data_IF_176231298408
#
_entry.id   IF_176231298408
#
_cell.length_a   1.000
_cell.length_b   1.000
_cell.length_c   1.000
_cell.angle_alpha   90.00
_cell.angle_beta   90.00
_cell.angle_gamma   90.00
#
_symmetry.space_group_name_H-M   'P 1'
#
loop_
_entity.id
_entity.type
_entity.pdbx_description
1 polymer ?
#
# COMPACT_ATOMS: atom_id res chain seq x y z
N UNK A 1 62.45 -22.05 10.74
CA UNK A 1 62.28 -20.65 9.86
C UNK A 1 61.59 -21.41 8.16
N UNK A 2 61.17 -20.40 8.29
CA UNK A 2 60.12 -20.63 7.18
C UNK A 2 59.25 -19.14 6.59
N UNK A 3 59.18 -19.10 5.48
CA UNK A 3 58.73 -17.08 5.18
C UNK A 3 57.99 -17.67 4.08
N UNK A 4 56.63 -17.48 4.60
CA UNK A 4 55.02 -17.53 4.25
C UNK A 4 54.66 -16.27 3.34
N UNK A 5 54.70 -16.04 2.16
CA UNK A 5 54.69 -14.87 1.05
C UNK A 5 53.32 -14.50 1.06
N UNK A 6 53.00 -13.11 1.36
CA UNK A 6 51.65 -12.75 1.15
C UNK A 6 51.56 -12.50 -0.27
N UNK A 7 50.50 -13.15 -0.87
CA UNK A 7 49.89 -12.71 -2.04
C UNK A 7 48.73 -11.58 -2.04
N UNK A 8 49.10 -10.46 -2.53
CA UNK A 8 47.90 -9.24 -2.55
C UNK A 8 47.23 -9.93 -3.99
N UNK A 9 45.57 -9.68 -4.02
CA UNK A 9 44.54 -10.25 -4.68
C UNK A 9 44.29 -9.27 -5.54
N UNK A 10 44.38 -9.69 -6.92
CA UNK A 10 44.52 -9.02 -8.25
C UNK A 10 43.66 -7.78 -8.00
N UNK A 11 44.06 -7.13 -9.34
CA UNK A 11 43.52 -6.02 -9.83
C UNK A 11 41.95 -6.20 -10.51
N UNK A 12 40.83 -5.67 -9.40
CA UNK A 12 39.57 -5.39 -10.18
C UNK A 12 39.93 -4.65 -11.63
N UNK A 13 39.54 -4.83 -12.68
CA UNK A 13 39.52 -4.31 -13.96
C UNK A 13 38.51 -3.28 -13.49
N UNK A 14 38.38 -2.22 -13.79
CA UNK A 14 37.13 -1.06 -14.08
C UNK A 14 36.61 -1.46 -15.13
N UNK A 15 35.20 -0.85 -15.12
CA UNK A 15 34.12 -1.25 -15.85
C UNK A 15 34.33 -0.70 -16.75
N UNK A 16 34.06 -0.84 -18.35
CA UNK A 16 34.94 0.26 -19.40
C UNK A 16 33.48 0.93 -19.52
N UNK A 17 33.59 2.46 -20.00
CA UNK A 17 32.32 3.19 -19.73
C UNK A 17 32.53 3.02 -21.12
N UNK A 18 30.63 2.88 -21.51
CA UNK A 18 30.38 2.40 -22.71
C UNK A 18 28.95 1.63 -22.71
N UNK A 19 28.30 1.23 -21.39
CA UNK A 19 27.42 1.03 -21.59
C UNK A 19 26.42 1.72 -21.39
N UNK A 20 25.67 2.58 -22.86
CA UNK A 20 24.41 3.11 -22.59
C UNK A 20 23.27 2.77 -21.74
N UNK A 21 23.33 3.74 -20.66
CA UNK A 21 22.30 3.47 -19.61
C UNK A 21 20.69 3.19 -20.28
N UNK A 22 20.39 1.94 -20.03
CA UNK A 22 18.82 1.87 -20.62
C UNK A 22 17.70 2.61 -19.96
N UNK A 23 17.06 3.12 -20.29
CA UNK A 23 16.45 4.43 -20.17
C UNK A 23 15.94 4.00 -18.47
N UNK A 24 15.81 4.54 -17.97
CA UNK A 24 15.29 4.64 -16.04
C UNK A 24 14.03 4.57 -16.36
N UNK A 25 12.88 3.21 -15.99
CA UNK A 25 11.66 3.05 -15.61
C UNK A 25 11.18 4.71 -15.25
N UNK A 26 9.66 4.97 -15.85
CA UNK A 26 9.12 6.11 -15.35
C UNK A 26 8.38 5.82 -13.64
N UNK A 27 7.73 7.14 -13.15
CA UNK A 27 7.26 6.57 -11.86
C UNK A 27 5.72 7.09 -12.17
N UNK A 28 5.29 6.05 -11.92
CA UNK A 28 3.22 6.55 -12.07
C UNK A 28 2.64 6.86 -10.95
N UNK A 29 2.41 8.32 -10.54
CA UNK A 29 1.99 8.66 -8.90
C UNK A 29 0.24 8.71 -8.97
N UNK A 30 -0.62 7.49 -8.63
CA UNK A 30 -1.82 7.65 -8.66
C UNK A 30 -2.63 7.85 -7.29
N UNK A 31 -2.79 8.74 -6.65
CA UNK A 31 -3.57 9.91 -5.99
C UNK A 31 -5.13 9.11 -5.71
N UNK A 32 -5.12 8.63 -4.53
CA UNK A 32 -6.60 8.14 -4.14
C UNK A 32 -7.20 9.10 -3.16
N UNK A 33 -8.41 9.66 -3.56
CA UNK A 33 -8.97 10.72 -2.86
C UNK A 33 -10.42 10.28 -2.56
N UNK A 34 -10.91 9.48 -1.85
CA UNK A 34 -12.21 8.88 -1.35
C UNK A 34 -12.45 10.10 -0.29
N UNK A 35 -13.16 11.21 -0.79
CA UNK A 35 -13.90 12.02 0.01
C UNK A 35 -15.55 12.06 -0.17
N UNK A 36 -16.12 11.78 1.24
CA UNK A 36 -17.30 12.04 1.00
C UNK A 36 -18.26 13.49 1.58
N UNK A 37 -17.54 13.82 2.22
CA UNK A 37 -18.28 15.41 3.06
C UNK A 37 -17.48 16.97 2.82
N UNK A 38 -18.19 18.07 2.93
CA UNK A 38 -17.76 19.20 2.63
C UNK A 38 -16.60 19.49 3.53
N UNK A 39 -15.70 20.37 2.74
CA UNK A 39 -14.34 20.30 4.05
C UNK A 39 -13.82 21.65 3.03
N UNK A 40 -12.84 22.25 4.24
CA UNK A 40 -11.68 23.17 3.58
C UNK A 40 -10.81 22.32 2.88
N UNK A 41 -10.56 22.30 1.96
CA UNK A 41 -9.14 21.46 1.04
C UNK A 41 -7.67 22.43 1.02
N UNK A 42 -7.92 22.94 2.12
CA UNK A 42 -6.33 23.82 2.42
C UNK A 42 -5.44 22.58 2.90
N UNK A 43 -5.80 21.74 3.50
CA UNK A 43 -5.02 20.47 4.28
C UNK A 43 -4.07 19.88 3.01
N UNK A 44 -4.68 19.62 1.89
CA UNK A 44 -4.82 18.99 1.29
C UNK A 44 -3.67 19.77 0.04
N UNK A 45 -3.65 21.21 -0.01
CA UNK A 45 -2.60 22.11 -0.53
C UNK A 45 -1.10 21.65 -0.57
N UNK A 46 -0.52 20.93 0.14
CA UNK A 46 0.97 20.32 0.45
C UNK A 46 0.76 19.12 0.00
N UNK A 47 -0.37 18.37 -0.20
CA UNK A 47 -0.58 16.98 -1.19
C UNK A 47 0.00 17.76 -2.98
N UNK A 48 -0.67 18.60 -3.29
CA UNK A 48 -1.21 19.22 -4.48
C UNK A 48 0.14 20.06 -4.57
N UNK A 49 0.53 20.57 -3.92
CA UNK A 49 1.93 21.11 -4.30
C UNK A 49 2.86 19.84 -5.26
N UNK A 50 3.36 18.48 -4.63
CA UNK A 50 4.41 17.84 -4.78
C UNK A 50 3.31 16.92 -6.04
N UNK A 51 2.29 17.00 -6.14
CA UNK A 51 1.83 16.46 -7.15
C UNK A 51 1.76 17.27 -8.74
N UNK A 52 1.92 18.75 -8.74
CA UNK A 52 2.29 19.53 -9.38
C UNK A 52 3.69 19.90 -9.60
N UNK A 53 4.55 19.29 -8.67
CA UNK A 53 6.03 18.95 -8.78
C UNK A 53 6.81 18.05 -9.90
N UNK A 54 5.96 16.71 -9.59
CA UNK A 54 5.74 15.11 -10.16
C UNK A 54 5.49 16.01 -11.48
N UNK A 55 4.46 16.33 -11.80
CA UNK A 55 3.81 16.97 -13.05
C UNK A 55 4.47 17.40 -14.23
N UNK A 56 5.30 18.82 -13.27
CA UNK A 56 6.35 19.04 -14.39
C UNK A 56 7.66 18.73 -14.51
N UNK A 57 8.13 17.24 -13.46
CA UNK A 57 9.31 16.47 -14.17
C UNK A 57 8.76 15.26 -14.69
N UNK A 58 8.52 15.86 -16.14
CA UNK A 58 8.25 14.53 -17.68
C UNK A 58 9.24 13.78 -17.44
N UNK A 59 10.62 13.99 -17.53
CA UNK A 59 11.31 12.88 -17.68
C UNK A 59 11.59 11.84 -16.43
N UNK A 60 11.03 12.03 -15.32
CA UNK A 60 10.94 10.86 -14.47
C UNK A 60 9.51 10.79 -14.06
N UNK A 61 8.62 11.37 -14.27
CA UNK A 61 7.48 10.65 -13.74
C UNK A 61 6.50 11.06 -14.82
N UNK A 62 5.47 9.99 -14.81
CA UNK A 62 4.49 10.03 -15.65
C UNK A 62 3.61 10.77 -15.26
N UNK A 63 2.26 11.60 -16.10
CA UNK A 63 1.36 12.32 -15.70
C UNK A 63 0.63 12.00 -14.35
N UNK A 64 0.55 12.69 -13.22
CA UNK A 64 -0.15 11.99 -12.21
C UNK A 64 -1.72 12.04 -12.78
N UNK A 65 -2.05 10.66 -11.95
CA UNK A 65 -3.98 10.01 -12.01
C UNK A 65 -4.12 10.16 -10.52
N UNK A 66 -5.52 11.22 -10.34
CA UNK A 66 -6.10 11.23 -9.36
C UNK A 66 -7.55 10.40 -9.58
N UNK A 67 -8.02 9.66 -8.68
CA UNK A 67 -8.78 9.45 -8.72
C UNK A 67 -10.14 9.51 -7.14
N UNK A 68 -11.13 9.78 -8.21
CA UNK A 68 -12.22 10.73 -7.18
C UNK A 68 -13.36 9.74 -7.19
N UNK A 69 -14.04 9.53 -6.21
CA UNK A 69 -15.23 8.41 -5.92
C UNK A 69 -15.98 9.22 -6.68
N UNK A 70 -17.11 8.85 -7.62
CA UNK A 70 -18.00 9.34 -8.32
C UNK A 70 -19.30 9.59 -7.44
N UNK A 71 -19.37 8.98 -6.16
CA UNK A 71 -20.16 9.05 -5.04
C UNK A 71 -20.11 10.29 -3.94
N UNK A 72 -18.83 10.65 -3.50
CA UNK A 72 -18.15 11.81 -3.66
C UNK A 72 -18.92 13.17 -4.17
N UNK A 73 -18.17 12.96 -5.43
CA UNK A 73 -18.67 13.47 -6.78
C UNK A 73 -20.17 14.20 -6.68
N UNK A 74 -21.07 13.02 -6.90
CA UNK A 74 -22.17 13.47 -6.74
C UNK A 74 -22.90 14.06 -5.32
N UNK A 75 -22.37 13.81 -4.61
CA UNK A 75 -22.80 14.09 -3.11
C UNK A 75 -22.44 15.89 -3.02
N UNK A 76 -20.84 15.52 -3.21
CA UNK A 76 -20.40 17.11 -3.55
C UNK A 76 -20.68 17.90 -4.60
N UNK A 77 -21.19 18.38 -5.38
CA UNK A 77 -22.08 18.61 -7.05
C UNK A 77 -22.02 20.32 -6.54
N UNK A 78 -23.12 20.02 -5.59
CA UNK A 78 -23.13 21.70 -5.24
C UNK A 78 -22.07 22.51 -4.21
N UNK A 79 -21.32 21.81 -3.92
CA UNK A 79 -20.48 22.28 -3.33
C UNK A 79 -19.26 22.97 -3.70
N UNK A 80 -19.26 24.35 -3.76
CA UNK A 80 -18.31 25.35 -4.74
C UNK A 80 -16.61 25.16 -4.00
N UNK A 81 -16.52 25.26 -3.27
CA UNK A 81 -15.46 24.55 -2.69
C UNK A 81 -14.77 23.29 -3.15
N UNK A 82 -15.11 22.19 -3.16
CA UNK A 82 -15.06 21.25 -3.61
C UNK A 82 -15.14 21.45 -5.84
N UNK A 83 -15.90 21.94 -6.46
CA UNK A 83 -15.51 22.33 -7.29
C UNK A 83 -14.49 23.20 -8.05
N UNK A 84 -13.96 23.79 -6.87
CA UNK A 84 -13.42 24.81 -7.33
C UNK A 84 -11.81 24.10 -6.90
N UNK A 85 -11.90 23.28 -6.16
CA UNK A 85 -10.74 22.78 -5.93
C UNK A 85 -10.12 21.51 -7.01
N UNK A 86 -11.73 20.59 -7.37
CA UNK A 86 -11.46 20.18 -8.38
C UNK A 86 -10.76 20.93 -9.74
N UNK A 87 -11.53 22.09 -10.31
CA UNK A 87 -10.75 22.04 -11.17
C UNK A 87 -9.85 23.16 -11.59
N UNK A 88 -9.45 23.98 -10.17
CA UNK A 88 -8.43 24.92 -10.22
C UNK A 88 -7.31 24.32 -9.41
N UNK A 89 -6.99 23.15 -8.99
CA UNK A 89 -6.24 22.45 -8.44
C UNK A 89 -5.45 21.03 -8.93
N UNK A 90 -6.99 20.10 -8.58
CA UNK A 90 -6.65 18.28 -9.24
C UNK A 90 -6.52 18.55 -10.35
N UNK A 91 -7.25 18.80 -11.41
CA UNK A 91 -7.58 18.93 -13.11
C UNK A 91 -6.25 19.69 -13.64
N UNK A 92 -5.48 20.41 -12.97
CA UNK A 92 -4.42 21.42 -13.00
C UNK A 92 -2.79 19.94 -13.39
N UNK A 93 -2.90 19.86 -12.43
CA UNK A 93 -1.29 19.01 -12.04
C UNK A 93 -1.32 17.14 -12.17
N UNK A 94 -2.83 17.02 -12.35
CA UNK A 94 -3.27 15.28 -12.72
C UNK A 94 -4.28 14.82 -13.99
N UNK A 95 -4.83 13.61 -14.12
CA UNK A 95 -5.43 13.61 -14.91
C UNK A 95 -6.66 12.98 -13.44
N UNK A 96 -7.77 13.23 -14.01
CA UNK A 96 -8.46 13.12 -13.14
C UNK A 96 -9.75 12.04 -13.35
N UNK A 97 -9.61 10.79 -12.74
CA UNK A 97 -10.11 9.60 -12.70
C UNK A 97 -11.47 9.74 -12.18
N UNK A 98 -12.75 9.80 -12.71
CA UNK A 98 -14.12 9.51 -11.98
C UNK A 98 -14.41 8.27 -11.60
N UNK A 99 -14.62 7.06 -10.67
CA UNK A 99 -14.77 5.94 -10.43
C UNK A 99 -16.12 5.68 -9.46
N UNK A 100 -17.13 4.92 -9.90
CA UNK A 100 -17.91 4.28 -8.36
C UNK A 100 -17.41 3.02 -8.44
N UNK A 101 -16.93 3.67 -6.79
CA UNK A 101 -16.36 2.75 -5.79
C UNK A 101 -17.00 2.09 -5.23
N UNK A 102 -17.14 0.89 -4.21
CA UNK A 102 -17.30 0.34 -3.02
C UNK A 102 -16.55 0.59 -2.00
N UNK A 103 -15.62 0.58 -2.37
CA UNK A 103 -14.22 0.74 -1.38
C UNK A 103 -13.28 1.79 -1.77
N UNK A 104 -12.15 1.68 -0.99
CA UNK A 104 -10.74 2.52 -1.88
C UNK A 104 -10.16 1.70 -2.49
N UNK A 105 -9.95 0.39 -2.38
CA UNK A 105 -9.27 -0.45 -3.14
C UNK A 105 -9.97 -0.75 -4.75
N UNK A 106 -11.07 -0.68 -4.74
CA UNK A 106 -11.52 -0.48 -5.93
C UNK A 106 -11.14 0.76 -6.67
N UNK A 107 -10.97 1.70 -6.06
CA UNK A 107 -10.47 3.08 -6.50
C UNK A 107 -9.06 2.57 -6.71
N UNK A 108 -8.17 2.02 -5.93
CA UNK A 108 -7.00 1.21 -5.84
C UNK A 108 -6.95 0.76 -7.54
N UNK A 109 -7.41 0.11 -7.95
CA UNK A 109 -7.37 -0.88 -9.02
C UNK A 109 -7.95 -0.25 -10.27
N UNK A 110 -8.54 0.29 -10.25
CA UNK A 110 -8.84 1.53 -11.35
C UNK A 110 -7.85 2.60 -11.57
N UNK A 111 -6.92 2.88 -10.48
CA UNK A 111 -6.60 4.07 -10.76
C UNK A 111 -4.81 3.60 -11.47
N UNK A 112 -4.39 2.42 -10.76
CA UNK A 112 -3.32 1.69 -11.15
C UNK A 112 -3.40 0.95 -12.23
N UNK A 113 -5.06 0.30 -12.48
CA UNK A 113 -5.03 -0.32 -14.06
C UNK A 113 -4.84 0.56 -15.28
N UNK A 114 -5.47 2.16 -15.06
CA UNK A 114 -4.96 3.36 -16.10
C UNK A 114 -3.70 3.24 -16.23
N UNK A 115 -2.95 3.33 -14.94
CA UNK A 115 -1.65 3.96 -15.06
C UNK A 115 -0.63 2.84 -15.74
N UNK A 116 -1.23 1.42 -15.66
CA UNK A 116 -0.54 0.43 -15.66
C UNK A 116 -0.42 0.51 -17.63
N UNK A 117 -1.87 0.47 -18.37
CA UNK A 117 -2.34 0.77 -19.35
C UNK A 117 -1.20 1.74 -20.04
N UNK A 118 -0.74 2.73 -19.27
CA UNK A 118 0.67 3.63 -20.06
C UNK A 118 2.04 3.20 -19.97
N UNK A 119 2.38 2.27 -18.83
CA UNK A 119 3.48 2.10 -18.51
C UNK A 119 4.46 1.19 -19.42
N UNK A 120 5.12 1.10 -18.87
CA UNK A 120 6.22 0.19 -19.44
C UNK A 120 6.89 -1.10 -18.64
N UNK A 121 7.57 -2.11 -19.03
CA UNK A 121 8.55 -2.91 -18.26
C UNK A 121 8.87 -2.64 -16.95
N UNK A 122 9.35 -1.84 -16.95
CA UNK A 122 10.53 -0.91 -16.22
C UNK A 122 10.15 -0.04 -15.47
N UNK A 123 8.69 0.28 -15.54
CA UNK A 123 8.16 1.64 -14.67
C UNK A 123 7.65 1.22 -12.91
N UNK A 124 7.54 1.70 -12.88
CA UNK A 124 7.03 1.84 -10.82
C UNK A 124 5.66 2.50 -11.04
N UNK A 125 4.83 2.03 -9.82
CA UNK A 125 3.11 2.58 -9.92
C UNK A 125 3.81 3.07 -8.31
N UNK A 126 3.17 4.22 -8.11
CA UNK A 126 3.02 4.92 -6.67
C UNK A 126 1.82 5.30 -6.34
N UNK A 127 1.05 4.33 -5.15
CA UNK A 127 -0.04 4.29 -4.58
C UNK A 127 0.31 5.59 -3.50
N UNK A 128 -0.43 6.93 -3.38
CA UNK A 128 -0.39 7.77 -2.75
C UNK A 128 -1.88 7.90 -1.85
N UNK A 129 -2.06 8.06 -0.99
CA UNK A 129 -3.18 8.63 -0.34
C UNK A 129 -3.50 9.75 0.29
N UNK A 130 -4.81 10.00 -0.64
CA UNK A 130 -5.66 11.55 -0.52
C UNK A 130 -5.92 11.72 0.68
N UNK A 131 -6.36 11.41 1.77
CA UNK A 131 -7.27 11.47 2.38
C UNK A 131 -6.06 11.37 3.78
N UNK A 132 -5.26 11.04 3.80
CA UNK A 132 -3.85 11.61 4.91
C UNK A 132 -4.15 12.97 4.96
N UNK A 133 -4.08 13.49 6.78
CA UNK A 133 -3.70 14.84 7.14
C UNK A 133 -2.34 15.34 6.44
N UNK A 134 -1.99 16.01 5.63
CA UNK A 134 -0.57 16.69 5.01
C UNK A 134 -0.42 17.98 5.06
N UNK A 135 -1.71 18.13 5.91
CA UNK A 135 -1.67 19.52 6.54
C UNK A 135 -0.81 20.14 7.83
N UNK A 136 -0.66 19.08 9.04
CA UNK A 136 0.05 18.94 10.00
C UNK A 136 1.61 19.11 9.74
N UNK A 137 2.25 19.45 10.08
CA UNK A 137 3.88 19.11 10.86
C UNK A 137 4.30 17.84 10.05
N UNK A 138 3.98 17.03 10.98
CA UNK A 138 3.97 15.72 11.04
C UNK A 138 3.52 15.31 9.45
N UNK A 139 2.07 15.25 8.88
CA UNK A 139 2.04 15.18 7.99
C UNK A 139 2.87 15.39 6.68
N UNK A 140 3.01 16.59 6.62
CA UNK A 140 4.28 17.17 5.94
C UNK A 140 5.62 16.42 5.65
N UNK A 141 5.83 16.09 6.90
CA UNK A 141 7.28 15.60 7.08
C UNK A 141 6.95 13.81 6.77
N UNK A 142 5.88 13.14 7.09
CA UNK A 142 5.21 11.92 5.91
C UNK A 142 5.66 12.11 4.61
N UNK A 143 4.85 13.54 3.83
CA UNK A 143 4.46 13.69 2.20
C UNK A 143 5.93 13.71 2.11
N UNK A 144 7.36 14.65 2.91
CA UNK A 144 8.61 14.67 1.98
C UNK A 144 9.31 13.54 1.83
N UNK A 145 8.99 12.23 2.44
CA UNK A 145 9.67 11.24 2.55
C UNK A 145 8.65 10.15 1.66
N UNK A 146 7.61 9.89 1.19
CA UNK A 146 6.44 9.26 0.13
C UNK A 146 7.08 8.94 -1.35
N UNK A 147 7.67 10.37 -1.70
CA UNK A 147 8.75 9.73 -2.89
C UNK A 147 9.66 9.16 -2.71
N UNK A 148 10.28 8.66 -1.95
CA UNK A 148 11.16 7.46 -1.89
C UNK A 148 11.20 6.14 -1.71
N UNK A 149 9.50 5.97 -1.48
CA UNK A 149 9.15 4.75 -1.72
C UNK A 149 9.02 4.51 -3.48
N UNK A 150 8.84 4.44 -4.42
CA UNK A 150 8.99 4.25 -5.78
C UNK A 150 10.64 4.28 -6.07
N UNK A 151 11.89 5.21 -5.74
CA UNK A 151 12.95 5.77 -6.03
C UNK A 151 13.69 3.97 -5.02
N UNK A 152 13.34 3.55 -4.01
CA UNK A 152 13.86 2.53 -3.40
C UNK A 152 13.14 1.16 -4.40
N UNK A 153 12.38 0.96 -4.82
CA UNK A 153 12.19 -0.17 -6.55
C UNK A 153 13.40 -0.35 -6.79
N UNK A 154 13.11 0.92 -7.34
CA UNK A 154 14.46 1.41 -8.84
C UNK A 154 15.57 1.12 -8.30
N UNK A 155 16.06 1.32 -6.95
CA UNK A 155 17.53 1.36 -6.83
C UNK A 155 17.84 -0.27 -6.21
N UNK A 156 17.31 -0.69 -5.68
CA UNK A 156 17.06 -2.07 -5.13
C UNK A 156 16.88 -3.08 -5.97
N UNK A 157 15.95 -2.64 -6.97
CA UNK A 157 15.77 -3.82 -7.90
C UNK A 157 14.66 -4.52 -7.30
N UNK A 158 13.81 -4.05 -6.36
CA UNK A 158 12.56 -4.94 -6.03
C UNK A 158 11.14 -4.30 -6.39
N UNK A 159 10.73 -5.50 -6.20
CA UNK A 159 9.00 -5.19 -6.96
C UNK A 159 7.89 -4.81 -6.36
N UNK A 160 7.78 -4.56 -4.60
CA UNK A 160 6.98 -4.08 -4.07
C UNK A 160 7.86 -3.25 -2.82
N UNK A 161 7.29 -2.30 -2.58
CA UNK A 161 8.12 -1.36 -1.47
C UNK A 161 6.47 -0.86 -0.49
N UNK A 162 6.77 -1.45 0.94
CA UNK A 162 5.59 -1.00 1.61
C UNK A 162 6.59 0.70 2.44
N UNK A 163 5.41 1.26 2.42
CA UNK A 163 5.85 2.42 3.42
C UNK A 163 5.39 1.96 4.86
N UNK A 164 6.79 2.07 5.77
CA UNK A 164 5.98 1.57 7.34
C UNK A 164 5.81 2.52 8.30
N UNK A 165 5.15 2.81 9.27
CA UNK A 165 4.53 4.09 9.58
C UNK A 165 4.57 3.60 11.16
N UNK A 166 5.39 4.45 11.49
CA UNK A 166 5.40 4.14 13.01
C UNK A 166 3.83 4.90 14.16
N UNK A 167 3.08 4.14 15.05
CA UNK A 167 2.31 4.92 15.91
C UNK A 167 2.08 4.57 16.86
N UNK A 168 1.61 5.08 17.87
CA UNK A 168 1.61 4.70 19.23
C UNK A 168 0.74 3.22 19.38
N UNK A 169 1.62 2.44 20.03
CA UNK A 169 0.78 1.08 20.50
C UNK A 169 -1.20 1.10 21.07
N UNK A 170 -1.00 2.05 21.41
CA UNK A 170 -2.93 1.80 21.74
C UNK A 170 -3.75 2.87 20.81
N UNK A 171 -3.52 2.83 19.74
CA UNK A 171 -3.53 3.63 18.04
C UNK A 171 -4.30 2.21 18.11
N UNK A 172 -6.12 2.65 17.22
CA UNK A 172 -6.72 1.53 17.67
C UNK A 172 -6.86 0.33 15.99
N UNK A 173 -5.78 1.16 14.95
CA UNK A 173 -5.86 0.56 13.58
C UNK A 173 -4.59 -0.49 14.29
N UNK A 174 -3.68 -0.23 14.51
CA UNK A 174 -2.62 -0.81 15.00
C UNK A 174 -2.92 -2.12 15.87
N UNK A 175 -3.95 -1.88 17.03
CA UNK A 175 -4.17 -2.59 17.48
C UNK A 175 -5.36 -3.84 16.86
N UNK A 176 -5.92 -3.38 16.18
CA UNK A 176 -6.71 -4.03 15.03
C UNK A 176 -5.70 -5.06 14.19
N UNK A 177 -4.70 -4.41 13.79
CA UNK A 177 -3.62 -5.19 12.77
C UNK A 177 -3.10 -5.91 13.79
N UNK A 178 -2.26 -6.19 14.57
CA UNK A 178 -1.54 -6.69 15.70
C UNK A 178 -2.85 -8.03 16.69
N UNK A 179 -4.01 -7.74 16.75
CA UNK A 179 -4.76 -8.72 17.43
C UNK A 179 -5.32 -9.71 16.63
N UNK A 180 -6.13 -8.60 15.43
CA UNK A 180 -6.86 -8.95 14.66
C UNK A 180 -6.10 -9.53 13.07
N UNK A 181 -5.47 -8.92 12.54
CA UNK A 181 -4.79 -9.00 11.14
C UNK A 181 -3.93 -10.49 11.35
N UNK A 182 -2.81 -9.98 12.18
CA UNK A 182 -1.90 -10.93 12.41
C UNK A 182 -2.04 -11.96 12.86
N UNK A 183 -3.40 -12.30 14.18
CA UNK A 183 -3.61 -12.97 14.30
C UNK A 183 -4.15 -14.36 13.75
N UNK A 184 -5.07 -13.63 12.52
CA UNK A 184 -5.73 -14.34 11.40
C UNK A 184 -4.56 -15.03 10.42
N UNK A 185 -4.03 -13.91 10.58
CA UNK A 185 -2.91 -14.24 9.38
C UNK A 185 -1.82 -15.96 9.80
N UNK A 186 -1.32 -15.53 11.20
CA UNK A 186 -0.84 -17.14 11.49
C UNK A 186 -1.62 -18.01 11.27
N UNK A 187 -2.67 -17.92 11.48
CA UNK A 187 -3.76 -18.87 11.46
C UNK A 187 -3.34 -19.68 9.75
N UNK A 188 -3.63 -19.05 9.26
CA UNK A 188 -4.00 -19.26 7.81
C UNK A 188 -2.75 -19.64 6.82
N UNK A 189 -1.46 -18.48 7.01
CA UNK A 189 -0.56 -18.39 6.51
C UNK A 189 0.80 -18.68 7.61
N UNK A 190 0.77 -19.28 8.09
CA UNK A 190 1.96 -19.15 9.62
C UNK A 190 3.22 -18.22 9.10
N UNK A 191 3.95 -19.39 8.02
CA UNK A 191 5.27 -18.96 7.26
C UNK A 191 5.38 -17.40 6.43
N UNK A 192 4.66 -17.27 6.18
CA UNK A 192 4.20 -16.34 5.16
C UNK A 192 3.49 -14.72 6.18
N UNK A 193 2.95 -14.86 7.32
CA UNK A 193 2.81 -14.27 8.48
C UNK A 193 3.56 -13.82 8.74
N UNK A 194 5.02 -14.75 9.52
CA UNK A 194 5.92 -14.61 10.30
C UNK A 194 7.01 -14.02 9.01
N UNK A 195 6.98 -13.74 7.78
CA UNK A 195 7.76 -13.15 6.62
C UNK A 195 7.40 -11.96 6.72
N UNK A 196 5.91 -11.44 6.57
CA UNK A 196 5.27 -10.58 6.21
C UNK A 196 5.66 -9.35 7.28
N UNK A 197 5.88 -9.80 8.87
CA UNK A 197 6.23 -9.34 9.82
C UNK A 197 7.41 -8.23 9.71
N UNK A 198 8.43 -9.23 8.69
CA UNK A 198 9.83 -8.67 8.71
C UNK A 198 9.71 -7.12 8.07
N UNK A 199 8.55 -7.10 6.80
CA UNK A 199 8.77 -5.85 6.52
C UNK A 199 7.76 -5.19 6.71
N UNK A 200 6.28 -5.34 7.89
CA UNK A 200 5.75 -4.13 7.97
C UNK A 200 4.89 -4.52 9.30
N UNK A 201 4.58 -3.97 10.19
CA UNK A 201 3.66 -4.32 11.54
C UNK A 201 1.87 -4.15 10.74
N UNK A 202 2.15 -3.16 10.12
CA UNK A 202 1.12 -2.57 9.46
C UNK A 202 0.43 -3.50 8.02
N UNK A 203 0.18 -4.61 7.81
CA UNK A 203 -0.01 -5.27 6.78
C UNK A 203 -1.25 -4.72 5.74
N UNK A 204 -1.98 -3.99 6.13
CA UNK A 204 -3.18 -2.94 5.55
C UNK A 204 -2.61 -1.46 5.07
N UNK A 205 -1.25 -1.26 5.08
CA UNK A 205 -0.94 0.46 4.87
C UNK A 205 -0.73 0.03 3.25
N UNK A 206 -1.47 1.55 3.26
CA UNK A 206 -2.26 2.32 1.83
C UNK A 206 -0.45 3.05 1.35
N UNK A 207 0.24 2.85 2.56
CA UNK A 207 1.34 3.93 1.76
C UNK A 207 2.36 2.31 0.57
N UNK A 208 2.20 2.36 -0.77
CA UNK A 208 3.06 1.15 -1.49
C UNK A 208 3.51 2.06 -2.40
N UNK A 209 4.63 1.31 -3.23
CA UNK A 209 5.04 1.39 -4.62
C UNK A 209 5.23 -0.25 -5.00
N UNK A 210 4.93 -0.10 -6.43
CA UNK A 210 5.13 -1.28 -7.06
C UNK A 210 5.53 -1.34 -8.42
N UNK A 211 6.10 -2.24 -8.65
CA UNK A 211 6.71 -2.57 -10.34
C UNK A 211 5.93 -3.04 -11.21
N UNK A 212 6.23 -3.19 -12.46
CA UNK A 212 5.10 -3.28 -13.58
C UNK A 212 4.47 -4.89 -13.44
N UNK A 213 5.92 -5.40 -13.40
CA UNK A 213 5.87 -7.17 -13.86
C UNK A 213 4.54 -7.33 -12.95
N UNK A 214 5.05 -6.96 -11.63
CA UNK A 214 4.00 -7.52 -10.50
C UNK A 214 2.59 -6.91 -10.55
N UNK A 215 2.64 -5.76 -10.93
CA UNK A 215 1.49 -4.72 -10.80
C UNK A 215 0.09 -5.63 -11.78
N UNK A 216 1.01 -6.02 -12.84
CA UNK A 216 0.12 -6.82 -13.85
C UNK A 216 0.26 -8.05 -13.61
N UNK A 217 0.54 -8.95 -12.67
CA UNK A 217 -0.08 -10.31 -12.17
C UNK A 217 -1.09 -10.10 -10.88
N UNK A 218 -1.01 -8.84 -10.22
CA UNK A 218 -2.05 -8.45 -8.65
C UNK A 218 -3.39 -8.07 -9.91
N UNK A 219 -3.21 -7.44 -10.60
CA UNK A 219 -4.39 -6.88 -11.74
C UNK A 219 -5.00 -7.59 -12.28
N UNK A 220 -4.32 -9.38 -12.51
CA UNK A 220 -5.34 -10.22 -13.41
C UNK A 220 -5.55 -10.89 -12.34
N UNK A 221 -5.78 -10.64 -11.10
CA UNK A 221 -6.01 -11.98 -9.92
C UNK A 221 -7.15 -11.10 -9.10
N UNK A 222 -7.89 -11.74 -8.04
CA UNK A 222 -9.38 -11.32 -7.50
C UNK A 222 -8.77 -10.37 -6.76
N UNK A 223 -9.33 -8.81 -7.08
CA UNK A 223 -8.88 -7.70 -6.02
C UNK A 223 -10.00 -7.22 -4.87
N UNK A 224 -9.50 -7.19 -3.28
CA UNK A 224 -10.15 -7.34 -2.46
C UNK A 224 -10.63 -6.42 -1.64
N UNK A 225 -11.76 -5.73 -1.50
CA UNK A 225 -11.89 -4.93 -0.22
C UNK A 225 -10.87 -4.57 0.79
N UNK A 226 -10.25 -2.93 0.71
CA UNK A 226 -10.01 -2.97 2.19
C UNK A 226 -8.49 -3.71 2.49
N UNK A 227 -8.47 -4.83 2.11
CA UNK A 227 -7.33 -5.80 2.31
C UNK A 227 -6.45 -5.80 1.43
N UNK A 228 -6.47 -5.75 0.01
CA UNK A 228 -5.35 -5.52 -1.18
C UNK A 228 -3.88 -5.31 -0.59
N UNK A 229 -3.95 -4.28 0.13
CA UNK A 229 -2.13 -4.37 0.02
C UNK A 229 -1.32 -5.78 1.11
N UNK A 230 -2.64 -6.38 2.22
CA UNK A 230 -2.32 -7.55 2.78
C UNK A 230 -2.25 -8.51 1.43
N UNK A 231 -2.93 -9.00 1.00
CA UNK A 231 -3.04 -9.63 -0.45
C UNK A 231 -2.10 -9.48 -1.22
N UNK A 232 -1.43 -8.25 -1.71
CA UNK A 232 -0.39 -8.32 -2.70
C UNK A 232 1.14 -8.60 -1.85
N UNK A 233 0.91 -8.13 -0.42
CA UNK A 233 1.94 -8.82 0.46
C UNK A 233 2.16 -10.50 0.21
N UNK A 234 1.18 -11.54 0.29
CA UNK A 234 0.68 -12.71 0.51
C UNK A 234 1.73 -13.04 -1.22
N UNK A 235 0.73 -12.39 -2.08
CA UNK A 235 1.29 -12.82 -3.34
C UNK A 235 2.98 -12.59 -4.02
N UNK A 236 3.04 -11.60 -3.25
CA UNK A 236 4.62 -10.98 -3.45
C UNK A 236 5.28 -12.62 -3.06
N UNK A 237 4.91 -12.70 -1.62
CA UNK A 237 5.75 -14.12 -1.33
C UNK A 237 5.37 -15.55 -1.88
N UNK A 238 4.42 -15.28 -2.18
CA UNK A 238 3.81 -16.87 -3.07
C UNK A 238 4.93 -16.64 -4.57
N UNK A 239 4.99 -15.66 -5.10
CA UNK A 239 5.91 -14.99 -5.96
C UNK A 239 6.87 -15.36 -5.95
N UNK A 240 7.39 -15.62 -4.58
CA UNK A 240 8.85 -15.13 -4.51
C UNK A 240 9.52 -13.91 -5.33
N UNK A 241 8.66 -12.61 -4.79
CA UNK A 241 8.93 -11.48 -5.47
C UNK A 241 9.93 -10.86 -4.48
N UNK A 242 10.66 -9.73 -5.38
CA UNK A 242 11.56 -9.05 -4.03
C UNK A 242 10.52 -8.07 -3.48
N UNK A 243 10.74 -8.10 -2.21
CA UNK A 243 10.06 -6.96 -1.18
C UNK A 243 11.23 -6.27 -0.27
N UNK A 244 10.50 -4.74 0.21
CA UNK A 244 11.47 -3.66 0.94
C UNK A 244 10.38 -2.73 1.57
N UNK A 245 11.04 -2.51 2.66
CA UNK A 245 9.96 -1.67 3.71
C UNK A 245 11.10 0.33 3.38
N UNK A 246 10.07 0.80 3.73
CA UNK A 246 10.67 1.99 3.69
C UNK A 246 10.08 2.94 4.77
N UNK A 247 11.03 3.26 6.00
CA UNK A 247 10.42 4.00 6.85
C UNK A 247 9.78 5.26 6.47
N UNK A 248 8.38 5.47 6.61
CA UNK A 248 7.86 7.00 6.35
C UNK A 248 7.54 7.81 7.11
N UNK A 249 7.51 7.23 8.19
CA UNK A 249 7.45 8.46 9.38
C UNK A 249 6.98 7.81 10.43
N UNK A 250 6.87 8.78 11.86
CA UNK A 250 6.08 8.81 13.02
C UNK A 250 4.87 9.77 12.79
N UNK A 251 3.52 8.83 13.34
CA UNK A 251 2.27 9.55 12.94
C UNK A 251 1.74 9.36 14.65
N UNK A 252 2.51 9.14 15.41
CA UNK A 252 1.92 8.64 17.08
C UNK A 252 1.43 10.56 17.60
N UNK A 253 1.49 11.34 16.98
CA UNK A 253 1.05 12.82 17.64
C UNK A 253 0.26 13.18 16.58
N UNK A 254 -0.63 12.16 15.56
CA UNK A 254 -1.47 12.82 14.86
C UNK A 254 -3.04 11.94 15.25
N UNK A 255 -3.81 12.99 15.83
CA UNK A 255 -5.20 12.99 16.37
C UNK A 255 -5.63 12.22 15.56
N UNK A 256 -5.73 10.84 15.50
CA UNK A 256 -6.67 9.69 14.94
C UNK A 256 -8.01 9.60 15.60
N UNK A 257 -8.99 9.55 14.19
CA UNK A 257 -10.23 9.82 14.46
C UNK A 257 -10.42 7.93 15.23
N UNK A 258 -11.32 8.17 16.37
CA UNK A 258 -11.56 7.36 17.27
C UNK A 258 -12.36 6.15 16.76
N UNK A 259 -11.76 5.28 16.76
CA UNK A 259 -12.30 3.75 15.96
C UNK A 259 -13.16 2.87 16.51
N UNK A 260 -14.73 3.16 16.58
CA UNK A 260 -15.56 1.93 16.88
C UNK A 260 -15.33 0.68 17.01
N UNK A 261 -16.23 0.20 17.67
CA UNK A 261 -15.73 -1.13 18.26
C UNK A 261 -16.37 -2.07 16.55
N UNK A 262 -17.47 -1.18 16.23
CA UNK A 262 -18.33 -1.69 15.77
C UNK A 262 -17.00 -1.95 14.45
N UNK A 263 -16.79 -0.90 13.95
CA UNK A 263 -15.68 -0.37 12.63
C UNK A 263 -14.20 -1.85 13.01
N UNK A 264 -14.13 -1.44 14.09
CA UNK A 264 -12.70 -2.68 14.66
C UNK A 264 -13.37 -4.21 14.07
N UNK A 265 -14.71 -4.66 14.71
CA UNK A 265 -15.35 -5.86 14.38
C UNK A 265 -15.35 -6.10 13.17
N UNK A 266 -15.88 -5.25 12.37
CA UNK A 266 -16.11 -5.38 10.66
C UNK A 266 -14.95 -5.67 10.18
N UNK A 267 -13.33 -5.03 10.60
CA UNK A 267 -12.52 -5.08 9.68
C UNK A 267 -12.09 -6.96 10.11
N UNK A 268 -11.68 -7.29 11.34
CA UNK A 268 -11.38 -8.54 11.90
C UNK A 268 -12.25 -9.79 10.82
N UNK A 269 -13.69 -9.28 11.03
CA UNK A 269 -14.43 -10.48 10.07
C UNK A 269 -13.70 -10.29 8.55
N UNK A 270 -14.01 -9.45 8.60
CA UNK A 270 -13.19 -9.23 6.82
C UNK A 270 -12.27 -9.35 6.56
N UNK A 271 -11.04 -9.38 7.33
CA UNK A 271 -9.90 -10.31 7.53
C UNK A 271 -9.83 -11.66 6.76
N UNK A 272 -10.62 -11.61 7.97
CA UNK A 272 -10.77 -13.77 7.98
C UNK A 272 -11.55 -14.29 6.99
N UNK A 273 -12.51 -13.35 6.34
CA UNK A 273 -12.87 -13.83 4.93
C UNK A 273 -11.82 -13.74 3.97
N UNK A 274 -11.78 -12.73 3.84
CA UNK A 274 -10.30 -12.75 2.98
C UNK A 274 -9.56 -13.58 2.97
N UNK A 275 -9.17 -13.99 4.00
CA UNK A 275 -8.06 -15.06 4.32
C UNK A 275 -8.41 -16.40 4.05
N UNK A 276 -9.75 -16.61 4.19
CA UNK A 276 -10.10 -18.04 4.17
C UNK A 276 -10.35 -18.13 2.60
N UNK A 277 -10.66 -17.39 1.79
CA UNK A 277 -11.26 -17.09 0.41
C UNK A 277 -9.35 -17.12 -0.96
N UNK A 278 -8.30 -16.32 0.18
CA UNK A 278 -6.97 -16.63 -0.64
C UNK A 278 -6.56 -18.18 -0.26
N UNK A 279 -6.46 -18.62 1.07
CA UNK A 279 -6.35 -19.64 0.95
C UNK A 279 -6.65 -21.02 0.07
N UNK A 280 -8.30 -21.06 0.38
CA UNK A 280 -9.19 -21.82 -0.35
C UNK A 280 -8.63 -21.62 -2.09
N UNK A 281 -8.19 -20.64 -2.53
CA UNK A 281 -7.65 -20.85 -4.08
C UNK A 281 -6.87 -21.04 -4.38
N UNK A 282 -5.47 -21.12 -3.57
CA UNK A 282 -4.44 -21.56 -3.46
C UNK A 282 -4.40 -22.74 -3.42
N UNK A 283 -4.94 -23.69 -2.37
CA UNK A 283 -4.89 -25.11 -1.93
C UNK A 283 -6.31 -25.80 -2.76
N UNK A 284 -7.01 -25.58 -3.14
CA UNK A 284 -7.98 -26.24 -3.59
C UNK A 284 -7.79 -27.75 -4.36
N UNK A 285 -6.93 -27.76 -4.95
CA UNK A 285 -6.30 -28.67 -5.75
C UNK A 285 -5.37 -29.63 -4.98
N UNK A 286 -5.17 -29.45 -3.62
CA UNK A 286 -4.27 -30.53 -2.50
C UNK A 286 -5.50 -31.64 -2.66
N UNK A 287 -5.11 -33.16 -2.17
CA UNK A 287 -5.60 -34.30 -2.47
C UNK A 287 -6.59 -33.75 -0.43
N UNK A 288 -5.70 -33.43 0.21
CA UNK A 288 -6.67 -33.15 1.82
C UNK A 288 -6.98 -31.72 2.11
N UNK A 289 -7.52 -30.58 0.96
CA UNK A 289 -7.58 -29.11 1.59
C UNK A 289 -8.96 -28.81 2.01
N UNK A 290 -10.38 -29.98 1.91
CA UNK A 290 -11.50 -29.38 2.66
C UNK A 290 -11.13 -30.14 3.91
N UNK A 291 -10.30 -31.07 4.69
CA UNK A 291 -9.90 -31.72 5.89
C UNK A 291 -9.09 -30.32 6.46
N UNK A 292 -8.36 -30.02 5.90
CA UNK A 292 -7.32 -28.65 6.75
C UNK A 292 -8.35 -27.36 6.53
N UNK A 293 -8.89 -27.05 5.42
CA UNK A 293 -9.66 -25.51 5.80
C UNK A 293 -10.90 -25.86 6.85
N UNK A 294 -11.02 -26.91 6.73
CA UNK A 294 -12.13 -27.18 8.19
C UNK A 294 -11.90 -26.77 9.30
N UNK A 295 -10.36 -27.63 9.48
CA UNK A 295 -9.50 -27.30 10.94
C UNK A 295 -8.97 -25.66 11.32
N UNK A 296 -8.95 -25.22 9.90
CA UNK A 296 -7.79 -24.22 9.89
C UNK A 296 -8.89 -22.94 10.01
N UNK A 297 -10.54 -22.94 9.27
CA UNK A 297 -11.29 -22.02 9.60
C UNK A 297 -12.27 -22.28 11.57
N UNK A 298 -11.98 -23.28 12.29
CA UNK A 298 -12.27 -23.48 13.32
C UNK A 298 -11.16 -22.95 14.15
N UNK A 299 -10.26 -23.21 14.03
CA UNK A 299 -9.06 -21.83 14.36
C UNK A 299 -9.19 -20.56 14.55
N UNK A 300 -9.47 -20.16 12.83
CA UNK A 300 -9.78 -18.92 12.69
C UNK A 300 -11.13 -18.34 13.80
N UNK A 301 -11.84 -18.73 13.79
CA UNK A 301 -13.08 -18.68 14.66
C UNK A 301 -12.56 -18.33 15.71
N UNK A 302 -11.67 -19.16 16.60
CA UNK A 302 -11.39 -18.95 18.04
C UNK A 302 -10.36 -18.19 17.89
N UNK A 303 -9.50 -17.27 17.17
CA UNK A 303 -8.65 -16.09 16.93
C UNK A 303 -9.83 -14.99 16.55
N UNK A 304 -10.45 -15.01 16.04
CA UNK A 304 -11.63 -13.89 15.97
C UNK A 304 -12.21 -13.48 17.15
N UNK A 305 -13.00 -14.69 17.80
CA UNK A 305 -13.53 -14.02 18.84
C UNK A 305 -12.67 -13.81 19.87
N UNK A 306 -11.33 -14.37 19.98
CA UNK A 306 -10.11 -13.53 21.08
C UNK A 306 -10.10 -12.59 20.80
N UNK A 307 -9.30 -12.06 19.53
CA UNK A 307 -9.25 -11.08 18.70
C UNK A 307 -10.34 -9.36 19.07
N UNK A 308 -11.99 -9.71 19.05
CA UNK A 308 -12.84 -9.17 19.04
C UNK A 308 -12.93 -8.89 20.80
N UNK A 309 -12.87 -9.97 21.76
CA UNK A 309 -13.02 -9.57 23.33
C UNK A 309 -11.60 -8.95 23.65
N UNK A 310 -10.29 -8.88 22.80
CA UNK A 310 -9.26 -8.01 23.22
C UNK A 310 -9.71 -6.53 22.85
N UNK A 311 -10.03 -6.66 21.51
CA UNK A 311 -10.45 -5.14 21.04
C UNK A 311 -11.63 -4.14 21.98
N UNK A 312 -12.62 -5.40 22.30
CA UNK A 312 -13.51 -4.62 23.08
C UNK A 312 -13.00 -4.23 24.34
N UNK A 313 -12.14 -4.96 24.97
CA UNK A 313 -11.78 -4.39 26.45
C UNK A 313 -10.70 -2.62 26.42
N UNK A 314 -10.13 -3.07 24.88
CA UNK A 314 -9.28 -1.72 24.65
C UNK A 314 -9.80 -0.47 24.36
N UNK A 315 -11.10 -0.93 23.01
CA UNK A 315 -11.26 0.25 22.50
C UNK A 315 -12.97 0.78 23.84
N UNK A 316 -13.30 0.30 24.19
CA UNK A 316 -14.42 0.34 25.48
C UNK A 316 -13.94 2.01 26.10
#
# INVERSE_FOLDING_TARGET
MSKTANTLPGNRKRPSPGRSRSPVGRIHPVVIYPIVQPRDYSDLQALYQLVRRLAADKSRYARPITVLDRKTHYAMRGDKAFLDFRRHTVSRCSEVLDVWAVDTCQMWYSGLGAAYERGGERDVYWLIPGDFNYGTKVGRQVLNRLHDLPEIILELDQDLCIGEIATDHNNPKQLIDTYGTFGLLYTWFPAEAQEIRQYTERPRSEFLAVRHGFLGEALCQRWYPYEQTMVMLLQAIFGNKGITRFFVGDISDLPEGKESLASAMQQVERTERVLKTVWRERHQGDADWIERYRELAGASGQVRYTAISILRNLLA
#
